data_IF_468443567374
#
_entry.id   IF_468443567374
#
_cell.length_a   1.000
_cell.length_b   1.000
_cell.length_c   1.000
_cell.angle_alpha   90.00
_cell.angle_beta   90.00
_cell.angle_gamma   90.00
#
_symmetry.space_group_name_H-M   'P 1'
#
loop_
_entity.id
_entity.type
_entity.pdbx_description
1 polymer ?
#
# COMPACT_ATOMS: atom_id res chain seq x y z
N UNK A 1 15.84 1.61 71.90
CA UNK A 1 15.53 0.91 70.58
C UNK A 1 15.29 2.15 69.67
N UNK A 2 15.98 2.05 68.67
CA UNK A 2 15.22 2.94 67.26
C UNK A 2 17.02 2.47 66.84
N UNK A 3 16.33 2.47 65.43
CA UNK A 3 15.74 1.53 64.45
C UNK A 3 16.81 2.10 62.94
N UNK A 4 17.14 0.69 63.05
CA UNK A 4 18.11 0.06 61.70
C UNK A 4 17.80 0.87 60.09
N UNK A 5 18.73 1.07 59.26
CA UNK A 5 18.72 1.40 57.83
C UNK A 5 17.38 1.36 56.93
N UNK A 6 17.90 2.18 55.85
CA UNK A 6 17.28 1.85 55.01
C UNK A 6 17.69 3.04 53.46
N UNK A 7 18.80 2.36 52.43
CA UNK A 7 19.32 2.76 51.30
C UNK A 7 18.37 2.26 50.29
N UNK A 8 18.25 2.62 49.15
CA UNK A 8 17.51 2.56 47.91
C UNK A 8 16.01 2.62 48.06
N UNK A 9 15.26 3.94 47.51
CA UNK A 9 14.76 3.19 46.39
C UNK A 9 14.50 5.04 45.89
N UNK A 10 15.51 4.62 44.46
CA UNK A 10 15.64 5.38 43.59
C UNK A 10 15.46 5.00 41.96
N UNK A 11 14.77 3.88 41.87
CA UNK A 11 14.50 3.39 40.81
C UNK A 11 13.10 3.18 40.48
N UNK A 12 12.34 4.06 39.89
CA UNK A 12 10.94 4.29 39.26
C UNK A 12 10.89 5.51 39.47
N UNK A 13 11.38 6.69 37.83
CA UNK A 13 10.86 7.64 37.68
C UNK A 13 11.49 8.10 36.17
N UNK A 14 12.09 6.77 35.33
CA UNK A 14 12.30 7.37 34.20
C UNK A 14 11.59 6.05 33.23
N UNK A 15 10.47 5.72 34.17
CA UNK A 15 9.95 5.10 32.75
C UNK A 15 8.04 6.07 32.33
N UNK A 16 8.24 6.91 32.57
CA UNK A 16 7.08 7.85 32.64
C UNK A 16 7.39 8.55 30.97
N UNK A 17 8.53 8.63 30.08
CA UNK A 17 8.54 9.37 29.17
C UNK A 17 8.83 8.21 28.09
N UNK A 18 8.20 7.32 27.77
CA UNK A 18 7.62 6.23 26.76
C UNK A 18 7.17 7.46 25.68
N UNK A 19 7.79 7.91 25.03
CA UNK A 19 7.13 8.85 23.80
C UNK A 19 6.50 8.31 23.17
N UNK A 20 4.79 8.42 23.66
CA UNK A 20 4.04 8.16 22.76
C UNK A 20 4.37 8.49 21.24
N UNK A 21 4.70 8.72 20.58
CA UNK A 21 5.10 9.44 18.93
C UNK A 21 3.57 9.08 18.69
N UNK A 22 3.00 10.55 17.95
CA UNK A 22 1.47 10.46 17.66
C UNK A 22 2.03 9.60 16.34
N UNK A 23 1.01 8.25 15.80
CA UNK A 23 1.03 7.83 14.50
C UNK A 23 0.79 8.67 13.58
N UNK A 24 1.67 8.45 12.73
CA UNK A 24 1.93 9.18 11.26
C UNK A 24 0.98 9.23 10.58
N UNK A 25 -0.32 10.26 10.15
CA UNK A 25 -1.50 9.68 9.44
C UNK A 25 -1.03 9.33 8.40
N UNK A 26 -2.05 8.20 7.86
CA UNK A 26 -1.69 6.98 6.57
C UNK A 26 -2.08 7.72 5.54
N UNK A 27 -1.64 7.98 4.43
CA UNK A 27 -1.46 8.35 3.50
C UNK A 27 -2.97 8.41 3.00
N UNK A 28 -3.72 6.63 2.61
CA UNK A 28 -5.03 6.76 2.56
C UNK A 28 -5.99 7.73 3.18
N UNK A 29 -5.71 8.08 4.37
CA UNK A 29 -6.62 8.92 5.30
C UNK A 29 -6.23 10.33 5.18
N UNK A 30 -4.92 10.76 4.87
CA UNK A 30 -4.73 12.48 4.58
C UNK A 30 -5.47 13.25 3.44
N UNK A 31 -6.26 13.84 4.00
CA UNK A 31 -6.94 15.14 3.08
C UNK A 31 -6.06 15.47 2.19
N UNK A 32 -4.64 15.79 2.23
CA UNK A 32 -3.60 16.64 1.57
C UNK A 32 -3.03 15.95 -0.23
N UNK A 33 -3.48 14.18 0.31
CA UNK A 33 -2.95 13.50 -0.54
C UNK A 33 -4.19 12.95 -1.42
N UNK A 34 -5.51 13.30 -1.08
CA UNK A 34 -6.94 13.34 -1.53
C UNK A 34 -6.83 12.99 -3.49
N UNK A 35 -5.72 14.26 -3.54
CA UNK A 35 -5.70 14.86 -5.04
C UNK A 35 -5.23 13.84 -5.82
N UNK A 36 -4.27 13.22 -5.32
CA UNK A 36 -3.14 12.52 -5.32
C UNK A 36 -3.81 10.76 -5.72
N UNK A 37 -4.87 10.17 -5.16
CA UNK A 37 -5.39 9.48 -5.10
C UNK A 37 -6.14 8.37 -5.98
N UNK A 38 -6.38 9.00 -7.24
CA UNK A 38 -7.42 9.10 -8.44
C UNK A 38 -6.61 8.13 -9.12
N UNK A 39 -6.58 6.61 -9.02
CA UNK A 39 -6.50 5.02 -9.96
C UNK A 39 -6.94 5.87 -11.18
N UNK A 40 -8.03 5.99 -11.72
CA UNK A 40 -8.23 5.97 -13.33
C UNK A 40 -7.58 7.22 -13.39
N UNK A 41 -7.12 8.32 -12.97
CA UNK A 41 -6.10 9.13 -13.51
C UNK A 41 -4.57 8.66 -13.99
N UNK A 42 -4.51 8.15 -12.68
CA UNK A 42 -2.76 7.94 -12.66
C UNK A 42 -2.90 6.50 -13.94
N UNK A 43 -3.77 5.67 -14.36
CA UNK A 43 -3.53 4.81 -15.44
C UNK A 43 -4.04 5.03 -17.24
N UNK A 44 -4.75 6.35 -17.22
CA UNK A 44 -5.00 7.16 -18.32
C UNK A 44 -3.97 8.13 -19.38
N UNK A 45 -2.41 7.89 -18.52
CA UNK A 45 -1.34 8.55 -18.94
C UNK A 45 -0.45 7.62 -19.89
N UNK A 46 -0.45 6.42 -19.36
CA UNK A 46 0.39 5.49 -20.75
C UNK A 46 -0.64 3.86 -20.33
N UNK A 47 -1.04 3.55 -21.29
CA UNK A 47 -0.84 1.94 -21.16
C UNK A 47 0.32 0.44 -20.69
N UNK A 48 1.44 1.82 -20.62
CA UNK A 48 2.26 0.58 -19.90
C UNK A 48 3.17 1.49 -18.79
N UNK A 49 3.69 0.00 -17.94
CA UNK A 49 4.24 0.58 -16.72
C UNK A 49 5.47 -0.24 -16.04
N UNK A 50 6.60 -0.15 -16.02
CA UNK A 50 7.79 -1.01 -15.74
C UNK A 50 7.94 -0.61 -13.84
N UNK A 51 7.94 -1.63 -13.42
CA UNK A 51 7.80 -2.05 -11.85
C UNK A 51 9.34 -1.96 -11.33
N UNK A 52 9.40 -0.86 -11.35
CA UNK A 52 11.34 -0.78 -10.71
C UNK A 52 11.69 -0.99 -9.38
N UNK A 53 10.65 -1.57 -8.51
CA UNK A 53 10.88 -1.65 -7.17
C UNK A 53 10.04 -2.09 -6.47
N UNK A 54 10.08 -2.62 -5.20
CA UNK A 54 9.23 -3.16 -4.33
C UNK A 54 9.96 -3.24 -3.05
N UNK A 55 9.41 -3.49 -1.84
CA UNK A 55 9.76 -3.45 -0.18
C UNK A 55 9.75 -4.56 0.34
N UNK A 56 9.08 -5.28 -0.24
CA UNK A 56 8.48 -6.11 0.56
C UNK A 56 8.03 -7.76 -0.51
N UNK A 57 8.93 -8.91 0.82
CA UNK A 57 8.52 -10.23 -0.39
C UNK A 57 7.14 -10.59 -0.61
N UNK A 58 7.26 -11.17 -2.55
CA UNK A 58 6.03 -12.14 -2.44
C UNK A 58 5.99 -13.07 -3.37
N UNK A 59 5.53 -13.61 -3.08
CA UNK A 59 5.40 -15.27 -3.75
C UNK A 59 5.32 -15.25 -5.13
N UNK A 60 4.38 -14.18 -5.36
CA UNK A 60 4.30 -13.95 -6.56
C UNK A 60 5.41 -13.43 -7.16
N UNK A 61 6.46 -12.49 -7.01
CA UNK A 61 7.24 -12.38 -7.51
C UNK A 61 8.51 -12.90 -7.32
N UNK A 62 8.41 -13.78 -6.75
CA UNK A 62 10.01 -15.23 -6.70
C UNK A 62 10.01 -15.39 -8.10
N UNK A 63 11.87 -15.25 -8.46
CA UNK A 63 12.02 -15.42 -9.82
C UNK A 63 11.99 -14.87 -10.67
N UNK A 64 10.69 -13.62 -10.69
CA UNK A 64 10.67 -13.35 -11.64
C UNK A 64 11.63 -11.86 -11.63
N UNK A 65 11.70 -11.45 -12.90
CA UNK A 65 12.87 -9.75 -13.71
C UNK A 65 12.17 -9.44 -14.81
N UNK A 66 12.40 -8.13 -14.90
CA UNK A 66 12.07 -7.28 -16.21
C UNK A 66 10.37 -7.06 -15.99
N UNK A 67 9.68 -7.04 -14.75
CA UNK A 67 8.24 -7.19 -14.82
C UNK A 67 7.52 -5.93 -15.46
N UNK A 68 6.57 -5.72 -15.86
CA UNK A 68 5.99 -4.59 -16.40
C UNK A 68 4.69 -4.84 -16.62
N UNK A 69 3.80 -3.89 -16.38
CA UNK A 69 2.19 -4.04 -16.29
C UNK A 69 1.67 -3.34 -17.57
N UNK A 70 0.87 -3.94 -18.44
CA UNK A 70 0.29 -3.20 -19.66
C UNK A 70 -1.56 -3.42 -19.42
N UNK A 71 -2.28 -2.08 -19.11
CA UNK A 71 -3.34 -2.02 -19.67
C UNK A 71 -4.61 -1.79 -20.72
N UNK A 72 -5.07 -2.80 -20.70
CA UNK A 72 -5.47 -3.53 -22.09
C UNK A 72 -6.69 -2.47 -22.41
N UNK A 73 -7.64 -2.46 -21.33
CA UNK A 73 -8.77 -1.57 -20.76
C UNK A 73 -8.71 -1.14 -19.76
N UNK A 74 -9.32 0.31 -19.69
CA UNK A 74 -9.66 1.54 -18.60
C UNK A 74 -10.75 1.84 -18.50
N UNK A 75 -11.80 2.06 -17.47
CA UNK A 75 -13.05 2.06 -17.16
C UNK A 75 -12.63 2.94 -15.93
N UNK A 76 -13.79 3.89 -15.50
CA UNK A 76 -14.11 4.61 -14.74
C UNK A 76 -14.17 3.53 -13.16
N UNK A 77 -14.36 2.64 -12.81
CA UNK A 77 -14.64 1.94 -11.85
C UNK A 77 -13.61 0.67 -11.89
N UNK A 78 -12.83 0.53 -13.26
CA UNK A 78 -12.20 -0.69 -13.26
C UNK A 78 -11.41 -0.89 -14.41
N UNK A 79 -9.96 -1.59 -14.45
CA UNK A 79 -9.82 -1.67 -15.25
C UNK A 79 -8.86 -3.63 -15.45
N UNK A 80 -8.82 -3.56 -17.03
CA UNK A 80 -8.22 -5.48 -17.25
C UNK A 80 -6.69 -4.25 -17.81
N UNK A 81 -6.23 -5.58 -17.25
CA UNK A 81 -4.54 -5.32 -17.04
C UNK A 81 -4.00 -6.86 -17.19
N UNK A 82 -2.74 -7.11 -18.08
CA UNK A 82 -2.01 -7.84 -17.98
C UNK A 82 -0.62 -7.69 -17.05
N UNK A 83 0.19 -8.43 -15.95
CA UNK A 83 1.50 -8.74 -15.85
C UNK A 83 2.40 -9.29 -16.73
N UNK A 84 3.57 -8.59 -16.76
CA UNK A 84 4.58 -9.37 -18.14
C UNK A 84 5.72 -9.35 -17.04
N UNK A 85 6.34 -10.53 -17.36
CA UNK A 85 7.91 -10.67 -16.58
C UNK A 85 8.80 -12.14 -17.31
N UNK A 86 10.07 -11.78 -16.91
CA UNK A 86 10.83 -12.52 -17.18
C UNK A 86 11.09 -13.78 -16.00
N UNK A 87 10.67 -15.04 -16.25
CA UNK A 87 11.41 -16.37 -15.24
C UNK A 87 11.94 -17.51 -16.05
N UNK A 88 12.99 -18.04 -15.40
CA UNK A 88 14.04 -19.21 -16.10
C UNK A 88 14.16 -19.06 -17.31
N UNK A 89 14.64 -17.07 -18.22
CA UNK A 89 15.13 -16.72 -19.23
C UNK A 89 13.82 -16.70 -20.11
N UNK A 90 12.28 -17.32 -20.00
CA UNK A 90 11.32 -17.11 -21.03
C UNK A 90 10.29 -15.93 -20.20
N UNK A 91 9.54 -15.45 -21.24
CA UNK A 91 8.46 -14.25 -21.04
C UNK A 91 7.62 -14.98 -20.43
N UNK A 92 6.57 -14.33 -19.66
CA UNK A 92 5.51 -15.19 -18.96
C UNK A 92 4.20 -13.43 -18.91
N UNK A 93 3.23 -14.33 -18.95
CA UNK A 93 1.91 -12.96 -18.83
C UNK A 93 0.99 -13.50 -17.58
N UNK A 94 0.54 -12.65 -16.76
CA UNK A 94 -0.18 -13.08 -16.25
C UNK A 94 -2.14 -11.90 -16.59
N UNK A 95 -2.90 -12.38 -16.72
CA UNK A 95 -4.27 -11.43 -16.97
C UNK A 95 -5.29 -11.25 -15.32
N UNK A 96 -5.63 -9.91 -15.41
CA UNK A 96 -6.40 -9.61 -14.50
C UNK A 96 -7.14 -8.82 -14.88
N UNK A 97 -8.38 -8.75 -13.57
CA UNK A 97 -9.47 -8.16 -13.71
C UNK A 97 -9.18 -7.00 -12.79
N UNK A 98 -9.14 -5.73 -12.92
CA UNK A 98 -9.35 -4.54 -11.20
C UNK A 98 -10.20 -3.83 -11.08
N UNK A 99 -10.76 -4.02 -9.53
CA UNK A 99 -12.03 -3.19 -9.49
C UNK A 99 -12.01 -1.93 -8.71
N UNK A 100 -12.19 -1.08 -8.92
CA UNK A 100 -11.77 0.55 -8.24
C UNK A 100 -12.67 0.69 -6.96
N UNK A 101 -12.82 0.80 -6.11
CA UNK A 101 -13.84 1.09 -4.84
C UNK A 101 -12.79 2.21 -3.47
N UNK A 102 -13.63 2.98 -3.16
CA UNK A 102 -13.40 4.13 -2.44
C UNK A 102 -13.83 3.62 -0.79
N UNK A 103 -12.79 3.23 0.25
CA UNK A 103 -12.64 3.76 1.63
C UNK A 103 -13.24 4.89 1.90
N UNK A 104 -14.19 4.90 3.02
CA UNK A 104 -14.57 6.01 3.86
C UNK A 104 -12.99 7.05 4.27
N UNK A 105 -13.24 8.43 4.49
CA UNK A 105 -12.00 9.03 5.24
C UNK A 105 -12.81 9.40 6.25
N UNK A 106 -11.98 9.02 7.72
CA UNK A 106 -12.70 9.65 9.03
C UNK A 106 -12.61 10.92 8.41
N UNK A 107 -13.65 11.29 8.50
CA UNK A 107 -13.79 12.75 8.78
C UNK A 107 -14.41 14.31 7.42
N UNK A 108 -14.30 13.46 6.75
CA UNK A 108 -15.57 14.03 5.23
C UNK A 108 -16.45 13.56 4.58
N UNK A 109 -17.08 14.10 4.38
CA UNK A 109 -18.84 13.52 4.13
C UNK A 109 -18.72 14.08 2.46
N UNK A 110 -18.06 14.12 1.81
CA UNK A 110 -18.05 13.86 0.38
C UNK A 110 -17.29 12.68 -0.23
N UNK A 111 -18.17 11.91 -1.27
CA UNK A 111 -18.27 11.15 -2.50
C UNK A 111 -16.47 10.66 -2.71
N UNK A 112 -15.44 9.92 -2.32
CA UNK A 112 -14.48 9.99 -2.68
C UNK A 112 -14.04 9.13 -4.10
N UNK A 113 -13.21 9.96 -4.77
CA UNK A 113 -12.85 9.26 -6.06
C UNK A 113 -11.78 8.06 -5.81
N UNK A 114 -12.05 7.16 -6.65
CA UNK A 114 -11.97 5.52 -6.67
C UNK A 114 -10.10 5.65 -6.28
N UNK A 115 -9.61 5.28 -5.06
CA UNK A 115 -8.12 4.98 -4.82
C UNK A 115 -7.72 4.04 -4.28
N UNK A 116 -8.42 2.43 -4.28
CA UNK A 116 -8.36 1.58 -4.05
C UNK A 116 -8.71 0.27 -5.13
N UNK A 117 -7.22 -0.24 -5.61
CA UNK A 117 -8.16 -1.47 -6.44
C UNK A 117 -7.54 -2.88 -5.68
N UNK A 118 -8.75 -3.65 -6.31
CA UNK A 118 -9.20 -4.93 -6.07
C UNK A 118 -8.70 -6.03 -7.21
N UNK A 119 -7.66 -6.81 -7.04
CA UNK A 119 -7.67 -7.93 -8.35
C UNK A 119 -8.06 -8.99 -8.12
N UNK A 120 -8.08 -9.63 -9.42
CA UNK A 120 -8.45 -10.95 -9.22
C UNK A 120 -7.83 -11.36 -10.62
N UNK A 121 -7.39 -12.77 -10.40
CA UNK A 121 -6.70 -13.53 -11.74
C UNK A 121 -7.77 -13.58 -12.60
N UNK A 122 -7.54 -13.21 -13.90
CA UNK A 122 -8.42 -13.51 -14.93
C UNK A 122 -8.66 -15.16 -14.99
N UNK A 123 -9.97 -15.78 -15.45
CA UNK A 123 -9.74 -17.13 -15.96
C UNK A 123 -9.57 -17.57 -17.01
N UNK A 124 -8.94 -18.34 -17.68
CA UNK A 124 -8.56 -18.46 -18.97
C UNK A 124 -10.20 -19.35 -19.19
#
# INVERSE_FOLDING_TARGET
MLGFFRPLSYISFFLLFVQCRPEETRIDTDVNYEKHQDIYRAFNITGFYWLYGFNFESEHTVGKSCVYFTVEHLYADRMYYASNFKKDGEWGKIEYNGTFYSTPVTENTKQKKSHCLQQSKSMD
#
